data_IF_484063145714
#
_entry.id   IF_484063145714
#
_cell.length_a   1.000
_cell.length_b   1.000
_cell.length_c   1.000
_cell.angle_alpha   90.00
_cell.angle_beta   90.00
_cell.angle_gamma   90.00
#
_symmetry.space_group_name_H-M   'P 1'
#
loop_
_entity.id
_entity.type
_entity.pdbx_description
1 polymer ?
#
# COMPACT_ATOMS: atom_id res chain seq x y z
N UNK A 1 -13.50 1.45 -9.51
CA UNK A 1 -12.15 2.18 -9.10
C UNK A 1 -11.51 1.61 -7.86
N UNK A 2 -10.98 0.76 -7.47
CA UNK A 2 -10.08 -0.06 -6.24
C UNK A 2 -8.99 0.87 -5.83
N UNK A 3 -8.96 1.03 -4.18
CA UNK A 3 -7.78 1.78 -3.55
C UNK A 3 -7.23 0.67 -2.96
N UNK A 4 -5.51 0.97 -3.40
CA UNK A 4 -4.58 0.39 -2.14
C UNK A 4 -3.47 1.27 -1.56
N UNK A 5 -3.66 1.52 -0.11
CA UNK A 5 -2.80 2.06 0.59
C UNK A 5 -1.06 1.25 0.89
N UNK A 6 -0.33 1.64 0.66
CA UNK A 6 0.59 1.06 0.80
C UNK A 6 1.30 2.01 1.74
N UNK A 7 1.19 2.25 2.80
CA UNK A 7 2.10 2.79 3.47
C UNK A 7 1.74 2.27 5.30
N UNK A 8 2.81 2.42 6.07
CA UNK A 8 3.13 2.22 7.70
C UNK A 8 1.77 2.43 8.43
N UNK A 9 1.12 3.23 8.17
CA UNK A 9 -0.01 3.90 8.92
C UNK A 9 -1.68 3.58 8.39
N UNK A 10 -1.11 2.37 7.42
CA UNK A 10 -2.43 2.31 6.73
C UNK A 10 -3.50 1.39 7.80
N UNK A 11 -4.82 1.76 7.96
CA UNK A 11 -5.82 1.01 9.15
C UNK A 11 -6.31 -0.35 9.37
N UNK A 12 -6.03 -0.97 8.24
CA UNK A 12 -6.49 -2.28 7.72
C UNK A 12 -5.19 -3.30 8.34
N UNK A 13 -5.58 -3.74 9.54
CA UNK A 13 -4.74 -4.96 10.13
C UNK A 13 -3.45 -5.45 9.64
N UNK A 14 -2.65 -4.52 10.23
CA UNK A 14 -1.08 -4.35 10.54
C UNK A 14 0.08 -4.47 9.83
N UNK A 15 -0.44 -3.40 9.39
CA UNK A 15 0.75 -3.06 7.80
C UNK A 15 1.26 -3.78 6.51
N UNK A 16 -0.39 -4.46 5.87
CA UNK A 16 -0.50 -5.44 5.10
C UNK A 16 -0.28 -4.41 3.39
N UNK A 17 0.75 -3.32 3.66
CA UNK A 17 0.95 -2.29 3.10
C UNK A 17 3.07 -2.08 2.60
N UNK A 18 3.61 -3.06 3.47
CA UNK A 18 4.78 -2.89 2.82
C UNK A 18 5.32 -4.26 2.31
N UNK A 19 4.23 -5.34 2.74
CA UNK A 19 4.40 -6.76 1.47
C UNK A 19 4.11 -6.52 0.20
N UNK A 20 4.92 -6.30 -0.94
CA UNK A 20 4.47 -6.27 -2.30
C UNK A 20 4.01 -7.46 -2.45
N UNK A 21 3.44 -8.63 -2.16
CA UNK A 21 2.63 -10.14 -2.17
C UNK A 21 0.85 -9.39 -1.76
N UNK A 22 1.47 -8.89 -0.98
CA UNK A 22 -0.20 -8.67 -0.18
C UNK A 22 -0.88 -7.45 -0.72
N UNK A 23 0.25 -6.18 -1.42
CA UNK A 23 -0.84 -5.41 -2.24
C UNK A 23 -1.34 -5.77 -3.58
N UNK A 24 -0.26 -7.06 -4.12
CA UNK A 24 -0.69 -7.39 -5.44
C UNK A 24 -1.56 -8.26 -5.50
N UNK A 25 -2.13 -9.49 -4.26
CA UNK A 25 -3.59 -9.80 -3.83
C UNK A 25 -4.60 -8.94 -3.82
N UNK A 26 -4.20 -8.14 -2.87
CA UNK A 26 -5.38 -7.30 -2.59
C UNK A 26 -6.03 -6.57 -3.86
N UNK A 27 -4.96 -6.41 -5.25
CA UNK A 27 -5.06 -5.77 -6.30
C UNK A 27 -6.14 -6.74 -7.14
N UNK A 28 -5.84 -8.16 -7.27
CA UNK A 28 -6.52 -8.85 -7.43
C UNK A 28 -7.56 -9.22 -7.28
N UNK A 29 -7.75 -8.96 -5.97
CA UNK A 29 -9.42 -8.63 -5.46
C UNK A 29 -10.53 -8.06 -5.56
N UNK A 30 -10.13 -6.83 -5.93
CA UNK A 30 -10.11 -5.34 -6.28
C UNK A 30 -10.86 -5.38 -8.05
N UNK A 31 -9.75 -6.36 -8.67
CA UNK A 31 -10.08 -6.86 -10.28
C UNK A 31 -11.37 -7.76 -10.22
N UNK A 32 -11.67 -8.67 -9.20
CA UNK A 32 -12.55 -9.96 -8.88
C UNK A 32 -13.54 -8.95 -8.82
N UNK A 33 -13.69 -8.06 -8.06
CA UNK A 33 -14.76 -6.85 -7.18
C UNK A 33 -15.22 -6.16 -8.45
N UNK A 34 -14.83 -5.80 -9.06
CA UNK A 34 -14.89 -5.29 -10.86
C UNK A 34 -14.77 -4.16 -10.53
N UNK A 35 -13.37 -3.97 -10.24
CA UNK A 35 -12.67 -2.22 -10.50
C UNK A 35 -11.93 -2.16 -11.80
N UNK A 36 -12.19 -1.26 -12.46
CA UNK A 36 -11.29 -1.34 -14.01
C UNK A 36 -10.12 -0.52 -13.81
N UNK A 37 -10.13 0.50 -12.71
CA UNK A 37 -8.97 0.84 -12.21
C UNK A 37 -8.35 0.84 -10.80
N UNK A 38 -7.04 1.13 -10.61
CA UNK A 38 -6.74 1.23 -8.99
C UNK A 38 -6.05 2.04 -9.26
N UNK A 39 -6.07 2.52 -7.78
CA UNK A 39 -5.61 4.10 -7.23
C UNK A 39 -4.63 3.34 -5.95
N UNK A 40 -2.88 3.67 -6.18
CA UNK A 40 -1.90 3.03 -5.40
C UNK A 40 -1.12 4.32 -5.04
N UNK A 41 -1.77 4.56 -3.76
CA UNK A 41 -1.03 5.13 -2.57
C UNK A 41 0.39 4.80 -1.76
N UNK A 42 1.96 5.10 -1.93
CA UNK A 42 3.03 4.80 -1.40
C UNK A 42 3.08 5.99 -0.43
N UNK A 43 2.97 6.94 -0.02
CA UNK A 43 2.97 7.97 0.96
C UNK A 43 1.70 8.81 1.62
N UNK A 44 1.06 8.80 3.01
CA UNK A 44 0.58 9.24 3.36
C UNK A 44 0.17 10.48 3.52
N UNK A 45 -0.93 11.14 3.32
CA UNK A 45 -1.42 12.56 3.08
C UNK A 45 -1.86 12.99 4.22
N UNK A 46 -2.01 12.15 4.97
CA UNK A 46 -2.41 12.40 6.62
C UNK A 46 -1.25 13.16 7.54
N UNK A 47 -2.07 13.62 8.27
CA UNK A 47 -0.83 15.33 8.98
C UNK A 47 -0.12 14.26 10.20
N UNK A 48 1.09 13.94 10.34
CA UNK A 48 1.70 13.42 11.29
C UNK A 48 2.31 12.29 10.68
N UNK A 49 1.70 11.46 9.65
CA UNK A 49 1.91 10.66 9.06
C UNK A 49 3.61 10.01 9.04
N UNK A 50 3.97 9.43 9.29
CA UNK A 50 5.30 9.07 9.27
C UNK A 50 5.20 8.43 7.94
N UNK A 51 7.08 9.44 7.54
CA UNK A 51 7.19 9.10 6.31
C UNK A 51 8.42 7.89 5.90
N UNK A 52 7.85 7.17 5.09
CA UNK A 52 8.19 5.72 4.47
C UNK A 52 9.66 5.52 3.83
N UNK A 53 10.94 6.27 4.44
CA UNK A 53 12.19 6.27 3.77
C UNK A 53 12.70 4.77 4.54
N UNK A 54 12.10 3.61 3.77
CA UNK A 54 12.99 2.64 3.92
C UNK A 54 13.41 2.28 2.23
N UNK A 55 14.23 2.75 1.70
CA UNK A 55 14.98 2.35 0.58
C UNK A 55 16.46 2.52 0.76
N UNK A 56 16.99 2.85 1.95
CA UNK A 56 18.31 3.36 2.48
C UNK A 56 18.36 1.97 2.80
N UNK A 57 18.72 0.13 2.45
CA UNK A 57 19.94 -0.06 2.81
C UNK A 57 19.80 -1.18 1.95
N UNK A 58 20.56 -1.58 0.53
CA UNK A 58 21.12 -2.31 -0.22
C UNK A 58 22.26 -1.46 -1.10
N UNK A 59 23.17 -2.09 0.02
CA UNK A 59 24.34 -2.37 -0.42
C UNK A 59 25.30 -1.88 1.35
N UNK A 60 25.47 -2.55 1.78
CA UNK A 60 27.28 -2.91 2.58
C UNK A 60 27.29 -3.83 2.85
#
# INVERSE_FOLDING_TARGET
MGIINVTPDSFSDGGLALDPAEAIARGRMLLDDGADILDIGGESTRPGAEYGLQFLDAGA
#
